data_IF_376284079695
#
_entry.id   IF_376284079695
#
_cell.length_a   1.000
_cell.length_b   1.000
_cell.length_c   1.000
_cell.angle_alpha   90.00
_cell.angle_beta   90.00
_cell.angle_gamma   90.00
#
_symmetry.space_group_name_H-M   'P 1'
#
loop_
_entity.id
_entity.type
_entity.pdbx_description
1 polymer ?
#
# COMPACT_ATOMS: atom_id res chain seq x y z
N UNK A 1 -5.22 19.75 -5.50
CA UNK A 1 -5.66 20.17 -4.75
C UNK A 1 -6.26 19.82 -2.91
N UNK A 2 -5.99 18.53 -3.05
CA UNK A 2 -6.18 17.75 -1.82
C UNK A 2 -4.82 18.12 -1.26
N UNK A 3 -3.66 18.37 -1.39
CA UNK A 3 -2.54 18.76 -0.56
C UNK A 3 -2.63 19.84 0.46
N UNK A 4 -2.95 20.70 -0.62
CA UNK A 4 -3.23 22.37 0.12
C UNK A 4 -4.66 22.22 1.58
N UNK A 5 -5.40 21.03 1.22
CA UNK A 5 -6.29 21.03 1.89
C UNK A 5 -6.02 20.32 3.62
N UNK A 6 -4.85 19.21 2.84
CA UNK A 6 -4.69 18.48 3.80
C UNK A 6 -3.68 19.43 4.72
N UNK A 7 -2.69 20.33 4.32
CA UNK A 7 -2.17 21.11 5.59
C UNK A 7 -2.81 21.94 6.13
N UNK A 8 -3.96 22.57 5.93
CA UNK A 8 -5.02 23.52 6.26
C UNK A 8 -5.52 22.97 7.40
N UNK A 9 -6.18 21.50 7.49
CA UNK A 9 -6.74 20.50 8.21
C UNK A 9 -5.85 20.17 9.55
N UNK A 10 -3.87 19.73 8.76
CA UNK A 10 -2.88 19.64 9.94
C UNK A 10 -2.85 21.41 10.98
N UNK A 11 -3.03 22.37 10.31
CA UNK A 11 -2.85 22.90 10.65
C UNK A 11 -3.66 23.86 11.89
N UNK A 12 -4.72 23.17 11.61
CA UNK A 12 -5.93 23.51 12.62
C UNK A 12 -6.21 22.21 13.43
N UNK A 13 -6.04 21.31 12.82
CA UNK A 13 -6.19 20.18 14.20
C UNK A 13 -4.99 18.77 14.02
N UNK A 14 -3.60 19.31 14.81
CA UNK A 14 -2.78 18.80 14.57
C UNK A 14 -2.37 16.85 14.81
N UNK A 15 -3.73 16.60 15.86
CA UNK A 15 -3.70 15.45 16.06
C UNK A 15 -4.50 14.45 15.39
N UNK A 16 -5.15 15.18 14.34
CA UNK A 16 -6.24 14.68 13.27
C UNK A 16 -5.41 13.00 12.75
N UNK A 17 -6.05 12.20 12.48
CA UNK A 17 -5.46 10.61 12.44
C UNK A 17 -5.54 10.53 10.73
N UNK A 18 -4.37 10.20 10.10
CA UNK A 18 -3.92 9.99 8.71
C UNK A 18 -5.29 9.26 8.12
N UNK A 19 -6.52 8.53 8.39
CA UNK A 19 -7.16 7.77 8.06
C UNK A 19 -8.06 9.12 7.46
N UNK A 20 -8.48 10.24 8.03
CA UNK A 20 -9.38 11.38 8.43
C UNK A 20 -8.84 12.10 7.30
N UNK A 21 -7.82 12.28 6.90
CA UNK A 21 -7.19 13.11 6.08
C UNK A 21 -7.79 12.95 4.37
N UNK A 22 -7.96 14.15 3.70
CA UNK A 22 -8.18 13.95 1.78
C UNK A 22 -6.87 13.06 1.89
N UNK A 23 -7.33 12.46 0.27
CA UNK A 23 -6.55 11.29 -0.25
C UNK A 23 -5.23 12.39 -1.20
N UNK A 24 -3.85 11.46 -0.28
CA UNK A 24 -2.72 12.06 -1.21
C UNK A 24 -2.40 11.80 -2.38
N UNK A 25 -1.77 12.28 -3.06
CA UNK A 25 -1.11 11.37 -3.94
C UNK A 25 -0.64 10.16 -3.99
N UNK A 26 -0.59 9.04 -4.25
CA UNK A 26 -0.38 7.67 -4.49
C UNK A 26 0.70 7.08 -5.62
N UNK A 27 1.65 6.84 -4.97
CA UNK A 27 2.65 5.81 -6.01
C UNK A 27 2.87 4.31 -5.60
N UNK A 28 2.76 3.63 -6.45
CA UNK A 28 3.04 2.20 -6.11
C UNK A 28 3.34 1.12 -7.07
N UNK A 29 4.59 1.48 -7.02
CA UNK A 29 5.91 0.53 -7.78
C UNK A 29 6.68 -0.62 -7.08
N UNK A 30 7.45 -1.34 -8.09
CA UNK A 30 8.73 -2.11 -7.72
C UNK A 30 9.70 -1.52 -7.82
N UNK A 31 10.48 -1.83 -6.90
CA UNK A 31 12.04 -1.51 -6.90
C UNK A 31 13.16 -2.73 -8.14
N UNK A 32 14.05 -2.06 -7.70
CA UNK A 32 15.00 -3.30 -8.70
C UNK A 32 15.36 -4.51 -7.74
N UNK A 33 15.18 -4.45 -6.24
CA UNK A 33 15.14 -5.53 -5.56
C UNK A 33 14.18 -6.15 -5.48
N UNK A 34 12.66 -6.33 -6.41
CA UNK A 34 11.69 -6.74 -6.52
C UNK A 34 10.36 -6.52 -5.33
N UNK A 35 11.14 -5.36 -4.02
CA UNK A 35 10.37 -5.30 -2.97
C UNK A 35 9.18 -4.15 -3.65
N UNK A 36 7.90 -4.10 -2.97
CA UNK A 36 6.71 -3.47 -3.83
C UNK A 36 6.94 -1.91 -2.52
N UNK A 37 6.74 -0.83 -3.19
CA UNK A 37 6.16 0.36 -2.30
C UNK A 37 4.84 0.77 -2.12
N UNK A 38 4.25 1.04 -1.52
CA UNK A 38 3.16 1.87 -1.28
C UNK A 38 3.58 3.56 -0.76
N UNK A 39 3.75 4.65 -1.64
CA UNK A 39 3.80 5.51 -0.83
C UNK A 39 2.46 6.80 -1.37
N UNK A 40 2.01 7.32 0.00
CA UNK A 40 1.05 8.55 -0.13
C UNK A 40 1.59 9.31 0.26
N UNK A 41 2.21 10.66 -0.54
CA UNK A 41 2.45 11.50 -0.48
C UNK A 41 1.82 12.89 -0.15
N UNK A 42 2.45 14.00 0.83
CA UNK A 42 1.63 14.61 1.25
C UNK A 42 1.83 14.99 3.33
N UNK A 43 1.52 15.63 3.66
CA UNK A 43 1.79 16.20 4.98
C UNK A 43 0.23 14.98 5.74
N UNK A 44 1.15 14.21 6.43
CA UNK A 44 1.98 13.37 6.49
C UNK A 44 2.43 12.32 5.58
N UNK A 45 3.50 12.21 5.03
CA UNK A 45 3.75 11.27 4.20
C UNK A 45 4.13 10.22 4.70
N UNK A 46 3.42 8.48 4.20
CA UNK A 46 3.11 7.83 4.57
C UNK A 46 3.88 6.68 3.50
N UNK A 47 4.61 5.80 4.00
CA UNK A 47 5.43 4.77 3.29
C UNK A 47 4.96 3.39 3.67
N UNK A 48 4.67 2.90 2.63
CA UNK A 48 4.74 1.16 2.94
C UNK A 48 6.16 0.22 2.06
N UNK A 49 6.66 -0.65 2.83
CA UNK A 49 7.59 -1.00 2.13
C UNK A 49 7.20 -2.73 2.22
N UNK A 50 6.97 -3.72 0.90
CA UNK A 50 6.44 -5.22 0.97
C UNK A 50 7.65 -6.07 0.21
N UNK A 51 7.92 -6.71 1.44
CA UNK A 51 9.50 -8.11 0.75
C UNK A 51 8.49 -9.05 0.29
N UNK A 52 9.28 -9.60 -1.11
CA UNK A 52 8.54 -10.66 -1.91
C UNK A 52 9.10 -11.90 -1.34
N UNK A 53 8.37 -12.50 -1.07
CA UNK A 53 8.32 -14.03 -0.11
C UNK A 53 8.54 -15.63 -1.03
N UNK A 54 7.83 -15.16 -2.76
CA UNK A 54 7.54 -16.20 -3.16
C UNK A 54 6.23 -16.34 -4.19
N UNK A 55 5.37 -17.26 -4.66
CA UNK A 55 4.12 -17.16 -5.59
C UNK A 55 3.34 -18.51 -4.85
N UNK A 56 2.21 -17.84 -4.94
CA UNK A 56 0.79 -19.29 -4.96
C UNK A 56 1.03 -20.12 -6.07
N UNK A 57 0.70 -21.13 -5.68
CA UNK A 57 0.06 -22.38 -6.23
C UNK A 57 -1.28 -22.20 -6.98
N UNK A 58 -2.27 -21.92 -6.32
CA UNK A 58 -2.85 -21.89 -7.02
C UNK A 58 -3.76 -20.06 -6.88
N UNK A 59 -4.89 -20.10 -8.14
CA UNK A 59 -5.05 -18.85 -8.53
C UNK A 59 -5.64 -17.82 -6.98
N UNK A 60 -5.86 -16.51 -6.76
CA UNK A 60 -6.07 -15.88 -5.37
C UNK A 60 -5.83 -14.87 -6.25
N UNK A 61 -7.06 -14.00 -5.69
CA UNK A 61 -7.36 -12.29 -5.94
C UNK A 61 -6.05 -11.19 -5.42
N UNK A 62 -5.41 -10.58 -6.41
CA UNK A 62 -4.92 -10.05 -5.65
C UNK A 62 -5.50 -8.54 -5.08
N UNK A 63 -4.82 -8.11 -3.71
CA UNK A 63 -5.43 -7.25 -2.80
C UNK A 63 -5.26 -5.86 -2.73
N UNK A 64 -4.67 -5.26 -4.11
CA UNK A 64 -4.60 -4.30 -4.57
C UNK A 64 -5.18 -4.03 -5.73
N UNK A 65 -5.79 -4.66 -6.90
CA UNK A 65 -6.26 -4.63 -7.71
C UNK A 65 -7.94 -5.18 -8.11
N UNK A 66 -7.89 -6.37 -6.67
CA UNK A 66 -8.88 -6.86 -6.39
C UNK A 66 -9.59 -8.30 -7.44
N UNK A 67 -8.67 -8.23 -8.73
CA UNK A 67 -8.89 -9.17 -9.72
C UNK A 67 -8.51 -11.00 -9.39
N UNK A 68 -8.52 -12.23 -9.28
CA UNK A 68 -8.89 -13.11 -9.89
C UNK A 68 -7.65 -13.41 -11.05
N UNK A 69 -6.64 -13.78 -10.50
CA UNK A 69 -5.09 -14.21 -11.24
C UNK A 69 -4.75 -15.53 -10.81
N UNK A 70 -3.78 -16.37 -11.77
CA UNK A 70 -3.50 -17.80 -11.67
C UNK A 70 -2.39 -17.12 -11.07
N UNK A 71 -1.89 -18.20 -10.42
CA UNK A 71 -0.94 -18.05 -9.28
C UNK A 71 0.69 -17.83 -9.68
N UNK A 72 0.84 -18.51 -10.68
CA UNK A 72 1.87 -17.40 -11.57
C UNK A 72 2.30 -16.09 -11.87
N UNK A 73 1.01 -15.33 -11.37
CA UNK A 73 0.65 -14.03 -11.92
C UNK A 73 0.64 -13.06 -10.74
N UNK A 74 0.95 -13.98 -9.68
CA UNK A 74 0.78 -13.69 -8.24
C UNK A 74 2.01 -13.71 -7.60
N UNK A 75 2.27 -12.74 -6.51
CA UNK A 75 3.76 -13.24 -5.70
C UNK A 75 3.24 -12.58 -3.91
N UNK A 76 3.27 -13.48 -2.94
CA UNK A 76 2.99 -13.63 -1.80
C UNK A 76 4.02 -12.30 -1.40
N UNK A 77 4.10 -10.99 -0.95
CA UNK A 77 4.50 -10.30 0.13
C UNK A 77 4.60 -10.32 1.63
N UNK A 78 5.44 -9.41 2.17
CA UNK A 78 5.42 -9.43 4.19
C UNK A 78 5.56 -7.84 4.30
N UNK A 79 5.53 -7.14 5.42
CA UNK A 79 5.55 -6.43 5.78
C UNK A 79 5.64 -6.36 7.61
N UNK A 80 6.40 -5.96 7.95
CA UNK A 80 6.22 -5.60 9.65
C UNK A 80 5.12 -4.45 10.05
N UNK A 81 4.36 -4.74 11.16
CA UNK A 81 3.76 -3.88 11.09
C UNK A 81 4.05 -3.25 12.29
N UNK A 82 3.86 -1.69 11.91
CA UNK A 82 4.02 -0.62 12.48
C UNK A 82 6.00 -0.76 12.48
N UNK A 83 6.47 -1.47 11.91
CA UNK A 83 7.53 -1.39 11.93
C UNK A 83 8.56 -2.53 12.75
N UNK A 84 7.80 -3.01 13.48
CA UNK A 84 8.34 -4.24 14.54
C UNK A 84 8.02 -5.73 13.77
N UNK A 85 9.16 -6.13 13.43
CA UNK A 85 8.97 -7.93 13.01
C UNK A 85 8.93 -8.99 13.75
N UNK A 86 8.32 -8.57 14.48
CA UNK A 86 7.44 -9.25 16.00
C UNK A 86 5.83 -9.51 15.08
N UNK A 87 5.43 -8.69 14.47
CA UNK A 87 3.89 -8.69 13.64
C UNK A 87 4.46 -8.57 12.36
N UNK A 88 4.00 -9.63 11.66
CA UNK A 88 4.23 -10.19 10.14
C UNK A 88 2.85 -10.00 9.04
N UNK A 89 2.92 -8.91 8.53
CA UNK A 89 1.64 -9.18 8.14
C UNK A 89 1.48 -9.67 6.23
N UNK A 90 1.05 -10.42 5.89
CA UNK A 90 1.08 -11.29 4.50
C UNK A 90 -0.10 -10.37 3.71
N UNK A 91 0.68 -10.48 1.67
CA UNK A 91 -0.44 -9.91 1.43
C UNK A 91 -0.07 -10.78 0.18
N UNK A 92 -0.97 -10.83 -0.75
CA UNK A 92 -0.47 -11.23 -1.99
C UNK A 92 -1.35 -10.06 -3.05
N UNK A 93 -0.47 -10.03 -4.09
CA UNK A 93 0.19 -8.76 -5.00
C UNK A 93 0.10 -9.33 -6.47
N UNK A 94 -0.22 -8.94 -7.91
CA UNK A 94 0.56 -8.79 -8.94
C UNK A 94 1.95 -9.48 -9.13
N UNK A 95 2.50 -10.21 -9.44
CA UNK A 95 4.25 -9.76 -10.11
C UNK A 95 4.20 -8.14 -11.02
N UNK A 96 3.23 -8.10 -11.63
CA UNK A 96 3.27 -6.72 -12.40
C UNK A 96 2.59 -6.18 -11.89
N UNK A 97 3.33 -4.90 -11.19
CA UNK A 97 3.34 -3.65 -10.60
C UNK A 97 2.58 -2.40 -11.10
N UNK A 98 3.19 -2.10 -12.38
CA UNK A 98 2.52 -1.25 -13.66
C UNK A 98 1.49 -1.84 -14.26
N UNK A 99 1.31 -3.07 -14.60
CA UNK A 99 -0.26 -3.23 -14.91
C UNK A 99 -1.30 -3.56 -13.99
N UNK A 100 -0.61 -4.12 -12.35
CA UNK A 100 -1.74 -3.66 -11.20
C UNK A 100 -1.88 -2.53 -10.86
N UNK A 101 -1.30 -1.39 -10.73
CA UNK A 101 -1.50 0.34 -10.74
C UNK A 101 -2.49 0.63 -11.41
N UNK A 102 -2.67 0.52 -12.70
CA UNK A 102 -3.81 1.02 -13.62
C UNK A 102 -5.25 0.74 -12.99
N UNK A 103 -5.29 -0.71 -12.42
CA UNK A 103 -6.53 -0.69 -11.94
C UNK A 103 -6.73 -0.83 -9.99
N UNK A 104 -5.56 -0.84 -9.81
CA UNK A 104 -5.55 -0.79 -8.34
C UNK A 104 -6.19 0.97 -7.46
N UNK A 105 -7.08 1.05 -7.21
CA UNK A 105 -8.10 1.70 -6.81
C UNK A 105 -7.17 2.90 -5.50
N UNK A 106 -6.77 3.81 -5.69
CA UNK A 106 -5.88 4.90 -4.61
C UNK A 106 -6.34 4.86 -3.14
N UNK A 107 -7.81 4.62 -3.13
CA UNK A 107 -8.28 4.19 -1.59
C UNK A 107 -8.26 2.78 -0.58
N UNK A 108 -7.69 2.09 -1.79
CA UNK A 108 -7.37 0.35 -1.37
C UNK A 108 -6.31 0.90 -1.02
N UNK A 109 -5.27 1.22 -1.86
CA UNK A 109 -3.59 0.95 -1.54
C UNK A 109 -3.80 1.88 -0.25
N UNK A 110 -4.22 3.22 -0.13
CA UNK A 110 -4.18 3.69 1.23
C UNK A 110 -4.79 2.80 2.37
N UNK A 111 -5.82 2.22 2.46
CA UNK A 111 -6.11 0.55 2.91
C UNK A 111 -5.38 0.34 3.53
N UNK A 112 -4.44 -0.62 2.62
CA UNK A 112 -3.41 -1.61 2.60
C UNK A 112 -2.13 -1.15 3.58
N UNK A 113 -1.88 0.43 2.99
CA UNK A 113 -1.07 0.93 3.57
C UNK A 113 -1.05 1.44 5.06
N UNK A 114 -2.58 1.83 5.30
CA UNK A 114 -2.72 2.75 6.50
C UNK A 114 -2.83 1.46 7.70
N UNK A 115 -3.61 0.05 6.98
CA UNK A 115 -2.68 -1.65 7.87
C UNK A 115 -1.65 -1.81 7.88
N UNK A 116 -0.75 -1.43 7.47
CA UNK A 116 0.81 -1.63 7.57
C UNK A 116 1.37 -0.98 8.88
N UNK A 117 1.01 0.57 8.97
CA UNK A 117 1.56 1.59 9.37
C UNK A 117 0.96 1.31 10.92
N UNK A 118 -0.55 1.24 10.72
CA UNK A 118 -1.30 1.49 11.90
C UNK A 118 -0.83 -0.07 12.87
N UNK A 119 -0.91 0.33 14.00
CA UNK A 119 -0.81 -0.72 15.03
C UNK A 119 -2.56 -1.27 15.50
#
# INVERSE_FOLDING_TARGET
MDYEERELILELFPGTSPELLPLGEILYYRDGEGRVHILEKGPPELHLTLEPLGTPSAPQVCEACRRHLSGSALAFFRHPVGGRWEHVRYLILCQDTPSCAEHARPERLREILLRGILT
#
